data_IF_306843081177
#
_entry.id   IF_306843081177
#
_cell.length_a   1.000
_cell.length_b   1.000
_cell.length_c   1.000
_cell.angle_alpha   90.00
_cell.angle_beta   90.00
_cell.angle_gamma   90.00
#
_symmetry.space_group_name_H-M   'P 1'
#
loop_
_entity.id
_entity.type
_entity.pdbx_description
1 polymer ?
#
# COMPACT_ATOMS: atom_id res chain seq x y z
N UNK A 1 -1.36 -20.73 -0.66
CA UNK A 1 -1.47 -19.63 0.18
C UNK A 1 -3.10 -19.50 0.43
N UNK A 2 -3.31 -19.41 1.48
CA UNK A 2 -4.68 -19.06 2.09
C UNK A 2 -5.66 -17.77 1.30
N UNK A 3 -4.76 -17.12 0.81
CA UNK A 3 -5.72 -15.62 0.51
C UNK A 3 -4.89 -15.44 -0.91
N UNK A 4 -5.32 -16.34 -1.79
CA UNK A 4 -5.16 -16.18 -3.50
C UNK A 4 -5.06 -14.98 -3.93
N UNK A 5 -6.94 -15.17 -4.29
CA UNK A 5 -7.53 -14.59 -4.56
C UNK A 5 -8.30 -12.66 -3.99
N UNK A 6 -7.36 -12.20 -2.78
CA UNK A 6 -8.01 -11.04 -1.98
C UNK A 6 -6.49 -10.55 -2.72
N UNK A 7 -7.25 -9.26 -2.94
CA UNK A 7 -6.76 -7.64 -3.34
C UNK A 7 -7.13 -6.93 -3.04
N UNK A 8 -6.18 -6.62 -1.68
CA UNK A 8 -5.85 -5.41 -0.59
C UNK A 8 -5.48 -4.07 -1.19
N UNK A 9 -6.11 -2.89 -0.59
CA UNK A 9 -5.48 -1.60 -0.59
C UNK A 9 -5.34 -1.48 0.95
N UNK A 10 -4.12 -0.76 1.33
CA UNK A 10 -3.84 -0.40 2.26
C UNK A 10 -3.51 0.64 2.54
N UNK A 11 -4.52 1.76 3.36
CA UNK A 11 -4.12 2.83 3.39
C UNK A 11 -3.80 3.13 5.12
N UNK A 12 -2.73 3.28 5.07
CA UNK A 12 -1.91 3.76 6.71
C UNK A 12 -0.71 4.61 6.58
N UNK A 13 -0.25 4.70 7.95
CA UNK A 13 0.90 6.13 8.42
C UNK A 13 2.04 4.64 8.11
N UNK A 14 2.80 5.01 7.29
CA UNK A 14 3.98 4.22 7.33
C UNK A 14 4.89 4.52 8.93
N UNK A 15 4.61 3.73 9.81
CA UNK A 15 5.44 3.82 10.77
C UNK A 15 6.29 2.49 11.02
N UNK A 16 7.58 2.41 11.00
CA UNK A 16 8.76 1.64 10.66
C UNK A 16 8.41 0.41 11.46
N UNK A 17 7.76 -0.69 11.17
CA UNK A 17 7.37 -2.15 11.40
C UNK A 17 6.70 -2.44 10.09
N UNK A 18 6.62 -4.32 10.52
CA UNK A 18 6.04 -5.15 9.37
C UNK A 18 3.99 -4.45 9.64
N UNK A 19 3.52 -3.69 8.48
CA UNK A 19 2.37 -3.38 8.09
C UNK A 19 1.62 -4.36 7.91
N UNK A 20 0.39 -4.60 8.30
CA UNK A 20 -0.53 -5.58 8.49
C UNK A 20 -0.51 -6.29 6.84
N UNK A 21 -0.29 -5.28 5.71
CA UNK A 21 -0.52 -6.08 4.59
C UNK A 21 1.00 -6.57 4.24
N UNK A 22 1.81 -6.40 4.66
CA UNK A 22 3.04 -7.56 4.63
C UNK A 22 2.50 -9.03 5.40
N UNK A 23 2.19 -9.34 6.42
CA UNK A 23 1.57 -10.18 6.72
C UNK A 23 0.24 -11.34 5.91
N UNK A 24 -0.14 -10.63 5.48
CA UNK A 24 -1.41 -11.13 4.09
C UNK A 24 -0.72 -11.26 3.05
N UNK A 25 0.40 -10.18 2.73
CA UNK A 25 0.95 -11.01 1.24
C UNK A 25 1.43 -12.05 1.41
N UNK A 26 2.19 -12.33 2.78
CA UNK A 26 2.74 -13.94 2.68
C UNK A 26 2.07 -14.86 3.44
N UNK A 27 0.79 -14.52 3.41
CA UNK A 27 -0.91 -15.14 3.21
C UNK A 27 -1.67 -15.46 1.86
N UNK A 28 -1.03 -14.90 1.43
CA UNK A 28 -1.24 -14.66 -0.61
C UNK A 28 -2.09 -13.73 -1.19
N UNK A 29 -2.44 -12.43 -0.40
CA UNK A 29 -3.14 -11.70 -0.79
C UNK A 29 -1.95 -10.57 -1.33
N UNK A 30 -2.79 -9.91 -2.69
CA UNK A 30 -2.27 -9.29 -3.65
C UNK A 30 -2.44 -7.72 -2.97
N UNK A 31 -1.64 -6.71 -2.42
CA UNK A 31 -1.81 -5.65 -1.75
C UNK A 31 -0.99 -4.42 -2.31
N UNK A 32 -1.67 -3.44 -2.36
CA UNK A 32 -1.49 -2.29 -2.76
C UNK A 32 -1.46 -1.17 -1.68
N UNK A 33 -0.60 -0.02 -1.60
CA UNK A 33 -0.10 0.62 -0.64
C UNK A 33 0.04 2.01 -0.79
N UNK A 34 -0.84 2.60 -0.02
CA UNK A 34 -0.37 4.49 0.14
C UNK A 34 -0.87 5.13 1.52
N UNK A 35 -0.42 6.00 1.87
CA UNK A 35 -0.55 6.76 3.01
C UNK A 35 -1.92 7.24 3.12
N UNK A 36 -2.55 7.30 4.45
CA UNK A 36 -3.47 8.16 4.89
C UNK A 36 -3.55 9.64 5.53
N UNK A 37 -1.87 9.74 5.40
CA UNK A 37 -1.55 10.93 5.64
C UNK A 37 -0.25 11.57 5.22
N UNK A 38 -0.29 12.66 4.54
CA UNK A 38 0.87 13.26 3.58
C UNK A 38 2.28 13.54 4.43
N UNK A 39 2.25 13.63 6.10
CA UNK A 39 3.30 14.13 6.85
C UNK A 39 3.89 12.48 7.34
N UNK A 40 3.00 11.28 7.33
CA UNK A 40 2.96 10.06 8.18
C UNK A 40 4.06 9.35 7.55
N UNK A 41 4.31 9.94 6.33
CA UNK A 41 5.53 8.07 5.43
C UNK A 41 6.84 8.41 6.10
N UNK A 42 7.32 7.53 6.87
CA UNK A 42 8.85 6.83 6.72
C UNK A 42 9.05 6.53 5.50
N UNK A 43 10.16 7.34 4.82
CA UNK A 43 10.49 6.98 3.23
C UNK A 43 11.50 5.78 3.38
N UNK A 44 12.06 5.41 4.51
CA UNK A 44 12.61 4.44 4.35
C UNK A 44 12.81 2.70 4.50
N UNK A 45 10.96 3.27 5.60
CA UNK A 45 10.23 2.00 5.41
C UNK A 45 8.88 1.51 4.22
N UNK A 46 8.76 3.12 3.66
CA UNK A 46 8.01 3.01 2.13
C UNK A 46 8.73 2.15 1.21
N UNK A 47 10.55 2.46 1.14
CA UNK A 47 11.32 1.57 0.19
C UNK A 47 11.50 0.27 1.00
N UNK A 48 11.36 0.28 2.22
CA UNK A 48 11.60 -1.40 2.84
C UNK A 48 10.44 -2.52 1.95
N UNK A 49 8.82 -1.75 2.29
CA UNK A 49 7.66 -2.53 1.70
C UNK A 49 8.18 -2.85 0.42
N UNK A 50 8.29 -1.45 -0.60
CA UNK A 50 8.61 -1.46 -2.23
C UNK A 50 9.28 -2.72 -2.16
N UNK A 51 10.97 -3.33 -1.85
CA UNK A 51 12.14 -3.59 -2.13
C UNK A 51 11.26 -5.06 -1.60
N UNK A 52 10.14 -5.38 -1.05
CA UNK A 52 9.55 -6.86 -0.66
C UNK A 52 8.26 -6.79 -2.10
N UNK A 53 8.15 -6.08 -3.10
CA UNK A 53 7.67 -6.51 -4.16
C UNK A 53 6.20 -6.18 -4.30
N UNK A 54 5.74 -5.37 -3.11
CA UNK A 54 4.59 -4.36 -2.81
C UNK A 54 4.61 -3.20 -4.08
N UNK A 55 3.95 -3.17 -4.25
CA UNK A 55 3.30 -1.53 -4.93
C UNK A 55 3.36 -0.42 -3.94
N UNK A 56 3.96 0.43 -3.73
CA UNK A 56 4.27 1.66 -2.62
C UNK A 56 4.10 2.99 -3.28
N UNK A 57 2.88 3.73 -2.99
CA UNK A 57 2.61 4.98 -3.20
C UNK A 57 2.02 6.11 -2.48
N UNK A 58 3.87 6.35 -1.64
CA UNK A 58 3.58 7.37 -1.06
C UNK A 58 5.23 8.12 -0.78
N UNK A 59 5.37 9.13 -0.42
CA UNK A 59 6.30 10.02 -0.12
C UNK A 59 6.21 10.65 1.18
N UNK A 60 7.17 11.33 2.26
CA UNK A 60 6.74 12.22 3.32
C UNK A 60 6.80 13.54 2.94
N UNK A 61 5.48 13.85 2.79
CA UNK A 61 5.51 15.62 2.15
C UNK A 61 4.96 15.88 1.35
N UNK A 62 4.36 14.37 0.78
CA UNK A 62 3.77 14.60 -0.75
C UNK A 62 2.45 15.49 -0.52
N UNK A 63 2.02 16.19 -2.00
CA UNK A 63 1.24 17.58 -1.71
C UNK A 63 0.13 16.54 -1.80
N UNK A 64 -1.43 17.12 -1.65
CA UNK A 64 -2.95 16.89 -1.66
C UNK A 64 -2.77 16.19 -2.88
N UNK A 65 -2.24 16.78 -4.23
CA UNK A 65 -2.41 16.61 -5.41
C UNK A 65 -2.08 14.85 -5.41
N UNK A 66 -0.79 14.71 -5.14
CA UNK A 66 -0.12 13.63 -4.89
C UNK A 66 -0.90 12.60 -4.37
N UNK A 67 -1.00 12.66 -3.07
CA UNK A 67 -2.10 12.24 -2.32
C UNK A 67 -3.05 11.44 -2.91
N UNK A 68 -4.11 12.42 -3.31
CA UNK A 68 -5.28 11.67 -4.74
C UNK A 68 -4.91 11.05 -5.44
N UNK A 69 -3.65 11.21 -6.20
CA UNK A 69 -3.00 10.50 -7.27
C UNK A 69 -3.11 9.01 -6.92
N UNK A 70 -2.05 8.95 -5.43
CA UNK A 70 -1.73 7.69 -5.18
C UNK A 70 -2.94 6.87 -4.07
N UNK A 71 -3.84 7.39 -3.72
CA UNK A 71 -5.24 6.86 -3.62
C UNK A 71 -6.12 6.27 -4.94
N UNK A 72 -5.62 7.37 -5.95
CA UNK A 72 -6.16 6.95 -7.24
C UNK A 72 -5.27 4.98 -7.78
N UNK A 73 -4.41 5.20 -7.50
CA UNK A 73 -3.31 4.33 -8.10
C UNK A 73 -3.62 2.88 -7.17
N UNK A 74 -3.82 2.75 -6.05
CA UNK A 74 -4.12 2.01 -5.32
C UNK A 74 -4.98 1.14 -5.30
N UNK A 75 -6.32 2.11 -6.60
CA UNK A 75 -7.43 1.43 -6.47
C UNK A 75 -7.32 0.67 -7.89
N UNK A 76 -6.74 0.56 -8.51
CA UNK A 76 -6.35 0.73 -10.44
C UNK A 76 -5.66 -0.61 -11.03
N UNK A 77 -6.27 -1.77 -10.52
CA UNK A 77 -6.29 -3.21 -10.73
C UNK A 77 -6.38 -3.49 -12.41
N UNK A 78 -6.19 -2.53 -13.10
CA UNK A 78 -6.87 -3.17 -14.97
C UNK A 78 -8.43 -3.17 -14.85
N UNK A 79 -8.21 -4.15 -14.84
CA UNK A 79 -9.65 -4.95 -15.80
C UNK A 79 -11.02 -5.56 -14.33
N UNK A 80 -10.08 -5.79 -13.30
CA UNK A 80 -10.42 -6.38 -11.68
C UNK A 80 -10.24 -5.24 -11.14
N UNK A 81 -10.72 -5.29 -9.42
CA UNK A 81 -11.36 -4.85 -8.59
C UNK A 81 -10.24 -5.28 -7.00
N UNK A 82 -9.77 -4.65 -6.10
CA UNK A 82 -10.11 -4.99 -4.60
C UNK A 82 -10.91 -5.05 -4.33
N UNK A 83 -10.78 -6.25 -3.51
CA UNK A 83 -12.26 -7.27 -2.38
C UNK A 83 -12.14 -6.81 -0.97
N UNK A 84 -10.97 -6.19 -0.46
CA UNK A 84 -10.38 -5.47 0.74
C UNK A 84 -9.49 -4.42 0.64
N UNK A 85 -10.03 -3.68 1.57
CA UNK A 85 -9.55 -2.03 2.19
C UNK A 85 -9.56 -2.36 3.70
#
# INVERSE_FOLDING_TARGET
>A
MILQDIKVIELAGVLAGPSAGMFLAELGADIRWATCNIYSTQDHAAAAIAASGIPVFAIKGESLAEYWDYVGRIFDWGDDTCNLI
#
